data_IF_541160375420
#
_entry.id   IF_541160375420
#
_cell.length_a   1.000
_cell.length_b   1.000
_cell.length_c   1.000
_cell.angle_alpha   90.00
_cell.angle_beta   90.00
_cell.angle_gamma   90.00
#
_symmetry.space_group_name_H-M   'P 1'
#
loop_
_entity.id
_entity.type
_entity.pdbx_description
1 polymer ?
#
# COMPACT_ATOMS: atom_id res chain seq x y z
N UNK A 1 54.65 2.45 -51.69
CA UNK A 1 54.34 3.11 -50.31
C UNK A 1 53.26 2.97 -50.20
N UNK A 2 52.53 2.15 -49.74
CA UNK A 2 51.42 2.39 -49.34
C UNK A 2 50.91 2.68 -47.88
N UNK A 3 50.46 3.79 -47.26
CA UNK A 3 49.86 4.04 -45.74
C UNK A 3 48.67 3.90 -45.64
N UNK A 4 48.44 3.27 -44.95
CA UNK A 4 47.30 2.14 -44.57
C UNK A 4 46.65 3.02 -43.10
N UNK A 5 45.60 4.11 -43.45
CA UNK A 5 44.62 4.48 -42.81
C UNK A 5 43.59 3.38 -41.69
N UNK A 6 44.13 3.68 -40.37
CA UNK A 6 43.47 3.03 -39.31
C UNK A 6 42.06 3.85 -39.02
N UNK A 7 41.13 3.36 -39.42
CA UNK A 7 39.72 4.08 -38.63
C UNK A 7 39.33 3.45 -37.26
N UNK A 8 40.09 4.51 -36.54
CA UNK A 8 39.07 4.29 -35.17
C UNK A 8 38.10 4.44 -35.03
N UNK A 9 36.99 3.09 -34.90
CA UNK A 9 35.93 3.70 -34.96
C UNK A 9 35.50 3.40 -33.44
N UNK A 10 34.78 5.19 -33.12
CA UNK A 10 35.04 5.16 -31.31
C UNK A 10 33.48 4.68 -31.61
N UNK A 11 33.19 3.57 -30.51
CA UNK A 11 31.53 3.37 -29.93
C UNK A 11 30.86 4.15 -29.06
N UNK A 12 30.52 5.21 -29.29
CA UNK A 12 29.68 5.94 -28.35
C UNK A 12 28.36 4.88 -27.78
N UNK A 13 28.69 4.09 -26.39
CA UNK A 13 27.76 3.46 -25.86
C UNK A 13 26.85 4.76 -25.17
N UNK A 14 26.17 5.12 -26.47
CA UNK A 14 24.71 5.92 -25.38
C UNK A 14 23.36 4.96 -24.71
N UNK A 15 24.57 4.70 -23.35
CA UNK A 15 23.06 3.72 -21.96
C UNK A 15 22.18 4.52 -22.14
N UNK A 16 21.33 3.84 -22.78
CA UNK A 16 19.79 4.31 -22.71
C UNK A 16 19.35 3.60 -21.11
N UNK A 17 18.79 4.08 -20.35
CA UNK A 17 18.37 3.50 -19.41
C UNK A 17 16.45 2.96 -19.60
N UNK A 18 16.68 2.46 -20.14
CA UNK A 18 15.16 1.78 -19.96
C UNK A 18 14.70 1.50 -18.23
N UNK A 19 13.83 3.12 -18.25
CA UNK A 19 12.92 2.30 -17.12
C UNK A 19 11.97 1.51 -17.56
N UNK A 20 12.31 0.12 -16.65
CA UNK A 20 11.19 -1.25 -16.95
C UNK A 20 9.67 -0.58 -16.58
N UNK A 21 9.17 0.30 -17.07
CA UNK A 21 7.65 0.57 -16.49
C UNK A 21 7.07 -0.57 -17.54
N UNK A 22 7.58 -1.93 -16.95
CA UNK A 22 6.58 -3.31 -17.60
C UNK A 22 5.59 -3.41 -16.86
N UNK A 23 4.27 -2.69 -17.76
CA UNK A 23 2.64 -3.29 -17.19
C UNK A 23 2.81 -4.55 -17.83
N UNK A 24 3.07 -5.73 -16.89
CA UNK A 24 2.98 -7.14 -17.11
C UNK A 24 1.79 -7.08 -17.33
N UNK A 25 0.32 -7.11 -18.11
CA UNK A 25 -0.89 -8.10 -18.43
C UNK A 25 -0.47 -9.30 -17.79
N UNK A 26 -1.12 -10.21 -17.72
CA UNK A 26 -1.44 -10.96 -17.34
C UNK A 26 -0.62 -12.13 -16.84
N UNK A 27 -1.07 -12.03 -15.30
CA UNK A 27 -1.17 -13.32 -14.28
C UNK A 27 -2.36 -13.28 -13.25
N UNK A 28 -3.26 -13.76 -13.55
CA UNK A 28 -4.59 -13.92 -12.95
C UNK A 28 -4.41 -15.08 -12.02
N UNK A 29 -3.61 -15.68 -11.79
CA UNK A 29 -2.91 -16.39 -10.31
C UNK A 29 -1.84 -16.23 -9.84
N UNK A 30 -1.33 -15.14 -9.29
CA UNK A 30 -0.62 -14.72 -7.90
C UNK A 30 -1.49 -14.27 -6.93
N UNK A 31 -1.83 -14.93 -5.98
CA UNK A 31 -2.53 -14.73 -4.69
C UNK A 31 -1.60 -14.73 -4.27
N UNK A 32 -0.70 -13.08 -4.73
CA UNK A 32 0.59 -12.42 -3.87
C UNK A 32 0.35 -10.98 -3.44
N UNK A 33 0.32 -10.49 -2.54
CA UNK A 33 0.26 -8.98 -2.30
C UNK A 33 1.88 -8.89 -2.91
N UNK A 34 2.14 -7.93 -3.23
CA UNK A 34 3.86 -7.36 -3.46
C UNK A 34 4.17 -6.81 -2.11
N UNK A 35 5.60 -6.18 -2.09
CA UNK A 35 6.18 -5.88 -1.00
C UNK A 35 5.62 -4.35 -0.74
N UNK A 36 5.26 -3.87 0.96
CA UNK A 36 5.07 -2.92 1.22
C UNK A 36 5.99 -1.27 0.30
N UNK A 37 5.34 -0.43 -0.82
CA UNK A 37 5.95 0.60 -0.98
C UNK A 37 6.13 1.72 0.10
N UNK A 38 7.63 2.10 -0.43
CA UNK A 38 7.64 3.60 0.35
C UNK A 38 6.14 4.35 0.96
N UNK A 39 5.76 4.26 -0.14
CA UNK A 39 4.32 5.37 -0.10
C UNK A 39 3.27 4.21 1.05
N UNK A 40 3.38 3.24 1.43
CA UNK A 40 2.55 2.29 2.21
C UNK A 40 3.31 2.59 3.46
N UNK A 41 4.35 2.35 3.26
CA UNK A 41 5.51 2.28 4.92
C UNK A 41 5.31 4.06 5.27
N UNK A 42 5.32 5.32 4.37
CA UNK A 42 5.03 6.39 5.11
C UNK A 42 3.48 6.90 5.57
N UNK A 43 2.36 6.00 5.14
CA UNK A 43 1.41 6.31 5.58
C UNK A 43 1.30 5.25 7.44
N UNK A 44 1.87 4.15 7.34
CA UNK A 44 1.86 3.22 8.13
C UNK A 44 3.08 4.00 9.60
N UNK A 45 3.69 4.46 8.91
CA UNK A 45 4.43 5.28 9.92
C UNK A 45 4.19 6.80 10.44
N UNK A 46 2.97 7.13 9.64
CA UNK A 46 2.19 8.38 9.90
C UNK A 46 1.21 7.92 11.44
N UNK A 47 0.74 7.06 11.13
CA UNK A 47 -0.30 6.54 12.20
C UNK A 47 0.27 5.72 13.09
N UNK A 48 1.33 5.42 13.43
CA UNK A 48 2.34 5.06 14.51
C UNK A 48 3.26 6.00 15.32
N UNK A 49 3.30 7.24 14.44
CA UNK A 49 3.49 9.10 14.94
C UNK A 49 2.41 9.50 15.85
N UNK A 50 1.00 9.17 15.32
CA UNK A 50 -0.09 9.92 16.38
C UNK A 50 -0.12 8.78 16.81
N UNK A 51 -0.26 7.66 17.10
CA UNK A 51 -0.47 6.68 18.34
C UNK A 51 0.74 6.95 19.54
N UNK A 52 1.86 7.01 18.67
CA UNK A 52 3.11 7.40 19.81
C UNK A 52 2.61 8.80 20.93
N UNK A 53 2.05 9.78 19.95
CA UNK A 53 2.01 11.35 20.05
C UNK A 53 0.23 11.15 21.43
N UNK A 54 -0.37 9.85 21.54
CA UNK A 54 -1.45 9.41 22.13
C UNK A 54 -0.80 8.72 23.32
N UNK A 55 0.38 8.03 23.51
CA UNK A 55 0.49 7.40 24.70
C UNK A 55 0.54 5.94 24.04
N UNK A 56 0.10 5.48 22.93
CA UNK A 56 -0.29 4.36 22.75
C UNK A 56 1.05 3.68 22.18
N UNK A 57 1.50 2.30 22.31
CA UNK A 57 1.66 1.29 21.84
C UNK A 57 1.75 1.47 20.18
N UNK A 58 3.15 1.44 19.66
CA UNK A 58 3.21 1.76 18.14
C UNK A 58 2.70 0.21 17.56
N UNK A 59 1.93 -0.02 16.15
CA UNK A 59 1.52 -1.42 15.60
C UNK A 59 2.73 -2.01 15.29
N UNK A 60 2.75 -3.22 14.90
CA UNK A 60 3.95 -4.06 14.39
C UNK A 60 3.64 -3.76 12.91
N UNK A 61 4.28 -3.92 11.85
CA UNK A 61 3.74 -4.45 10.42
C UNK A 61 3.38 -5.52 10.78
N UNK A 62 2.48 -6.17 9.38
CA UNK A 62 2.23 -7.45 9.36
C UNK A 62 2.06 -7.88 7.58
N UNK A 63 3.17 -8.43 7.13
CA UNK A 63 2.86 -8.92 5.91
C UNK A 63 1.12 -9.75 5.44
N UNK A 64 0.66 -10.29 5.94
CA UNK A 64 -0.17 -11.19 5.71
C UNK A 64 -1.57 -10.15 6.07
N UNK A 65 -1.22 -8.99 6.63
CA UNK A 65 -2.60 -8.31 6.63
C UNK A 65 -2.00 -6.92 5.66
N UNK A 66 -1.24 -6.32 5.10
CA UNK A 66 -0.74 -6.38 4.05
C UNK A 66 -1.13 -6.65 2.92
N UNK A 67 -1.17 -8.13 2.48
CA UNK A 67 -1.68 -9.09 1.72
C UNK A 67 -3.16 -8.80 1.40
N UNK A 68 -3.88 -8.97 2.84
CA UNK A 68 -5.36 -8.68 2.68
C UNK A 68 -5.75 -7.09 2.04
N UNK A 69 -4.84 -5.86 2.71
CA UNK A 69 -5.20 -4.27 2.25
C UNK A 69 -5.00 -4.60 0.62
N UNK A 70 -3.89 -4.78 0.22
CA UNK A 70 -3.50 -4.72 -1.28
C UNK A 70 -4.67 -5.20 -2.02
N UNK A 71 -5.14 -6.28 -1.79
CA UNK A 71 -6.63 -7.16 -2.06
C UNK A 71 -7.88 -6.20 -2.62
N UNK A 72 -7.77 -5.77 -1.43
CA UNK A 72 -9.54 -5.31 -1.21
C UNK A 72 -8.90 -3.52 -2.02
N UNK A 73 -7.44 -2.72 -1.65
CA UNK A 73 -7.67 -1.55 -2.30
C UNK A 73 -7.81 -1.75 -3.60
N UNK A 74 -6.88 -2.67 -4.43
CA UNK A 74 -6.80 -3.56 -5.82
C UNK A 74 -8.57 -3.48 -6.40
N UNK A 75 -9.20 -4.33 -5.87
CA UNK A 75 -10.63 -4.61 -5.91
C UNK A 75 -11.83 -3.21 -5.41
N UNK A 76 -10.85 -2.30 -4.99
CA UNK A 76 -12.27 -1.24 -5.22
C UNK A 76 -11.22 -0.31 -6.53
N UNK A 77 -10.53 0.03 -6.23
CA UNK A 77 -9.40 1.04 -7.52
C UNK A 77 -9.76 0.22 -8.83
N UNK A 78 -10.30 -0.86 -8.89
CA UNK A 78 -10.98 -1.45 -10.29
C UNK A 78 -12.21 -1.41 -10.77
N UNK A 79 -13.04 -1.21 -9.43
CA UNK A 79 -14.51 -1.16 -9.30
C UNK A 79 -15.09 -2.86 -9.38
N UNK A 80 -14.11 -3.70 -9.17
CA UNK A 80 -14.28 -4.81 -8.79
C UNK A 80 -15.05 -5.24 -7.79
N UNK A 81 -14.90 -4.47 -6.51
CA UNK A 81 -16.23 -4.03 -5.15
C UNK A 81 -16.20 -2.84 -5.16
N UNK A 82 -17.43 -2.46 -5.00
CA UNK A 82 -17.63 -0.83 -4.41
C UNK A 82 -17.30 -0.77 -3.31
N UNK A 83 -16.55 0.64 -3.16
CA UNK A 83 -16.22 1.72 -2.05
C UNK A 83 -16.39 1.01 -0.66
N UNK A 84 -16.07 0.93 0.08
CA UNK A 84 -16.01 0.26 1.88
C UNK A 84 -15.74 -1.03 2.33
N UNK A 85 -16.49 -1.37 3.22
CA UNK A 85 -16.16 -2.07 3.61
C UNK A 85 -16.10 -3.87 3.55
N UNK A 86 -16.81 -4.28 2.17
CA UNK A 86 -17.09 -5.28 1.75
C UNK A 86 -16.19 -6.87 1.82
N UNK A 87 -16.74 -7.60 2.11
CA UNK A 87 -15.79 -8.93 2.62
C UNK A 87 -14.73 -8.86 3.82
N UNK A 88 -15.10 -7.29 4.40
CA UNK A 88 -13.84 -7.78 5.80
C UNK A 88 -13.90 -8.93 6.07
N UNK A 89 -14.98 -9.63 6.91
CA UNK A 89 -15.01 -10.60 7.68
C UNK A 89 -14.05 -11.70 6.76
N UNK A 90 -14.56 -12.22 5.74
CA UNK A 90 -13.92 -13.02 4.80
C UNK A 90 -11.93 -12.89 4.94
N UNK A 91 -12.13 -11.08 4.67
CA UNK A 91 -10.28 -10.78 4.56
C UNK A 91 -9.53 -11.00 6.62
N UNK A 92 -10.72 -10.83 7.41
CA UNK A 92 -10.03 -11.24 8.54
C UNK A 92 -9.90 -12.75 9.24
N UNK A 93 -10.45 -13.55 8.60
CA UNK A 93 -10.76 -15.26 8.82
C UNK A 93 -9.48 -15.28 7.86
N UNK A 94 -8.73 -15.23 7.31
CA UNK A 94 -7.40 -15.24 6.76
C UNK A 94 -6.21 -14.78 7.09
N UNK A 95 -6.64 -14.10 8.25
CA UNK A 95 -5.46 -13.49 8.97
C UNK A 95 -5.61 -14.27 10.46
N UNK A 96 -5.86 -15.70 10.78
CA UNK A 96 -5.77 -16.16 12.05
C UNK A 96 -4.96 -16.62 12.82
N UNK A 97 -4.50 -16.68 13.75
CA UNK A 97 -4.98 -15.86 15.02
C UNK A 97 -5.49 -14.88 15.09
N UNK A 98 -7.06 -14.33 15.56
CA UNK A 98 -6.73 -13.29 16.13
C UNK A 98 -8.32 -12.89 17.18
N UNK A 99 -8.09 -12.07 17.83
CA UNK A 99 -9.24 -12.00 18.90
C UNK A 99 -9.70 -10.49 18.90
N UNK A 100 -9.55 -9.47 18.06
CA UNK A 100 -10.20 -8.36 17.60
C UNK A 100 -9.51 -7.97 16.23
N UNK A 101 -10.78 -7.39 15.25
CA UNK A 101 -9.62 -6.66 14.15
C UNK A 101 -11.04 -5.20 14.14
N UNK A 102 -10.47 -4.64 12.81
CA UNK A 102 -10.93 -2.96 12.58
C UNK A 102 -10.65 -3.32 11.13
N UNK A 103 -11.11 -2.56 10.22
CA UNK A 103 -10.95 -1.65 9.31
C UNK A 103 -10.94 -0.13 9.03
N UNK A 104 -9.75 1.03 8.33
CA UNK A 104 -10.63 1.83 7.56
C UNK A 104 -10.26 2.09 6.28
N UNK A 105 -11.01 2.57 5.44
CA UNK A 105 -11.01 2.69 3.88
C UNK A 105 -11.10 4.01 3.95
N UNK A 106 -10.16 4.31 2.92
CA UNK A 106 -10.49 5.75 1.93
C UNK A 106 -10.25 5.69 0.52
N UNK A 107 -10.46 7.02 0.27
CA UNK A 107 -9.89 7.32 -1.45
C UNK A 107 -10.01 9.11 -1.26
N UNK A 108 -8.93 9.23 -2.66
CA UNK A 108 -8.29 10.57 -2.22
C UNK A 108 -7.93 10.92 -3.74
N UNK A 109 -7.64 11.73 -4.22
CA UNK A 109 -6.83 12.50 -5.18
C UNK A 109 -5.17 12.83 -4.97
N UNK A 110 -5.08 12.87 -3.37
CA UNK A 110 -4.03 13.23 -3.26
C UNK A 110 -2.35 12.63 -3.31
N UNK A 111 -1.52 13.10 -3.43
CA UNK A 111 0.43 12.41 -3.45
C UNK A 111 0.42 12.30 -1.78
N UNK A 112 -0.26 13.08 -0.95
CA UNK A 112 0.67 13.58 0.53
C UNK A 112 -0.55 12.20 1.36
N UNK A 113 0.95 11.11 1.76
CA UNK A 113 0.33 10.32 2.58
C UNK A 113 -0.26 11.02 4.27
N UNK A 114 0.26 12.32 4.65
CA UNK A 114 -0.44 12.46 5.61
C UNK A 114 -2.18 13.29 5.58
N UNK A 115 -2.75 12.99 3.87
CA UNK A 115 -3.72 13.80 3.91
C UNK A 115 -4.92 12.35 4.11
N UNK A 116 -4.35 11.57 3.61
CA UNK A 116 -5.20 9.75 4.02
C UNK A 116 -5.58 9.79 5.97
N UNK A 117 -3.96 9.83 5.79
CA UNK A 117 -4.24 9.39 7.35
C UNK A 117 -5.00 10.97 8.68
N UNK A 118 -5.35 12.01 7.90
CA UNK A 118 -5.69 13.54 8.27
C UNK A 118 -7.10 12.98 7.91
N UNK A 119 -7.44 12.40 6.86
CA UNK A 119 -9.00 11.91 6.17
C UNK A 119 -9.72 11.08 7.67
N UNK A 120 -8.99 10.10 7.91
CA UNK A 120 -8.95 8.99 9.11
C UNK A 120 -8.94 9.77 10.75
N UNK A 121 -8.44 10.65 10.86
CA UNK A 121 -8.03 11.33 11.79
C UNK A 121 -9.39 11.96 12.13
N UNK A 122 -9.91 12.91 11.36
CA UNK A 122 -10.95 13.92 11.82
C UNK A 122 -12.55 13.02 11.55
N UNK A 123 -12.27 11.78 11.30
CA UNK A 123 -13.78 11.06 11.48
C UNK A 123 -13.67 10.04 13.07
N UNK A 124 -14.21 10.34 13.59
CA UNK A 124 -14.57 9.69 14.50
C UNK A 124 -14.42 8.02 14.55
N UNK A 125 -15.16 7.71 13.73
CA UNK A 125 -14.71 5.50 13.80
C UNK A 125 -13.81 5.69 13.26
N UNK A 126 -12.96 6.08 12.41
CA UNK A 126 -11.59 5.71 11.53
C UNK A 126 -10.83 5.61 12.63
N UNK A 127 -10.53 7.03 13.50
CA UNK A 127 -9.82 7.30 14.49
C UNK A 127 -10.04 6.82 15.99
N UNK A 128 -10.96 6.29 16.03
CA UNK A 128 -11.17 5.13 17.27
C UNK A 128 -10.70 4.08 16.92
N UNK A 129 -10.67 3.67 15.48
CA UNK A 129 -9.76 2.08 15.04
C UNK A 129 -8.00 2.12 15.21
N UNK A 130 -7.47 3.40 15.35
CA UNK A 130 -6.16 3.86 14.91
C UNK A 130 -5.55 4.05 16.60
N UNK A 131 -6.76 4.48 17.51
CA UNK A 131 -6.63 4.80 18.58
C UNK A 131 -6.66 3.64 19.72
N UNK A 132 -7.03 2.63 19.18
CA UNK A 132 -7.50 1.34 19.80
C UNK A 132 -6.27 0.74 20.42
N UNK A 133 -6.12 0.47 22.08
CA UNK A 133 -5.30 -0.11 22.81
C UNK A 133 -5.40 -2.03 22.37
N UNK A 134 -6.65 -2.02 21.51
CA UNK A 134 -7.07 -3.94 21.12
C UNK A 134 -6.14 -3.85 20.18
N UNK A 135 -5.70 -3.01 19.05
CA UNK A 135 -4.48 -3.01 18.26
C UNK A 135 -3.28 -2.98 18.35
N UNK A 136 -2.50 -4.48 17.99
CA UNK A 136 -0.95 -4.94 18.24
C UNK A 136 -0.59 -4.97 16.62
N UNK A 137 -1.06 -5.34 15.68
CA UNK A 137 -0.39 -5.41 14.11
C UNK A 137 -1.50 -4.60 13.12
N UNK A 138 -1.38 -4.47 12.03
CA UNK A 138 -1.81 -3.64 11.37
C UNK A 138 -0.99 -3.50 10.19
N UNK A 139 -1.11 -3.21 8.90
CA UNK A 139 -0.76 -2.96 7.94
C UNK A 139 -1.53 -2.02 6.92
N UNK A 140 -1.46 -1.55 5.45
CA UNK A 140 -2.04 -0.34 5.25
C UNK A 140 -1.51 -0.49 3.58
N UNK A 141 -2.62 -0.46 2.78
CA UNK A 141 -2.03 -0.80 1.18
C UNK A 141 -3.03 0.58 0.66
N UNK A 142 -1.80 1.53 -0.20
CA UNK A 142 -2.49 2.57 -1.50
C UNK A 142 -2.61 1.84 -2.73
N UNK A 143 -3.46 2.17 -3.39
CA UNK A 143 -3.32 1.32 -4.74
C UNK A 143 -3.97 2.95 -5.62
N UNK A 144 -3.52 3.42 -6.70
CA UNK A 144 -4.05 4.01 -7.57
C UNK A 144 -4.71 3.60 -8.66
N UNK A 145 -5.85 4.26 -9.37
CA UNK A 145 -6.34 3.67 -10.39
C UNK A 145 -5.88 4.67 -11.55
N UNK A 146 -6.44 3.92 -12.73
CA UNK A 146 -6.15 5.11 -13.79
C UNK A 146 -6.45 6.59 -14.03
N UNK A 147 -7.70 6.57 -13.20
CA UNK A 147 -8.31 8.36 -12.81
C UNK A 147 -7.36 9.17 -12.11
N UNK A 148 -6.30 8.72 -11.61
CA UNK A 148 -5.45 9.09 -10.62
C UNK A 148 -5.81 9.07 -9.31
N UNK A 149 -6.89 8.50 -8.82
CA UNK A 149 -7.67 8.45 -7.76
C UNK A 149 -6.74 7.11 -7.04
N UNK A 150 -6.64 7.61 -5.21
CA UNK A 150 -5.82 6.75 -4.85
C UNK A 150 -6.84 5.94 -3.68
N UNK A 151 -6.97 4.81 -3.38
CA UNK A 151 -7.66 4.04 -2.76
C UNK A 151 -7.09 2.95 -1.57
N UNK A 152 -7.25 3.02 -0.25
CA UNK A 152 -6.80 2.75 1.03
C UNK A 152 -7.21 1.84 1.39
N UNK A 153 -6.81 0.86 1.91
CA UNK A 153 -7.52 -0.03 3.22
C UNK A 153 -6.54 -0.17 4.16
N UNK A 154 -6.66 0.23 5.66
CA UNK A 154 -5.46 -0.22 6.36
C UNK A 154 -6.32 -1.09 7.50
N UNK A 155 -6.15 -2.61 7.86
CA UNK A 155 -6.44 -3.33 8.67
C UNK A 155 -6.09 -3.24 9.96
N UNK A 156 -6.28 -3.38 11.27
CA UNK A 156 -5.60 -3.69 12.47
C UNK A 156 -6.13 -4.73 12.96
N UNK A 157 -5.61 -5.71 13.80
CA UNK A 157 -5.87 -6.58 14.54
C UNK A 157 -4.98 -6.72 15.79
N UNK A 158 -5.73 -7.83 16.60
CA UNK A 158 -5.06 -8.14 18.00
C UNK A 158 -4.60 -9.52 17.84
N UNK A 159 -3.50 -9.66 17.94
CA UNK A 159 -2.57 -11.24 18.13
C UNK A 159 -2.11 -11.25 19.38
#
# INVERSE_FOLDING_TARGET
>A
MKFNKIFVLLLVLCGLLISCDAFDEDDENSVGGGEATSYDMQIFNLVNAHRKQKGLVALKFDDDIFNQCCIHSKNMSTGKTAFGHYGFDDRVKNLTPWCWAAENVAFNYSTKPEDVVNMWLNSSGHRANIESTQATHSAVSAVKNSEGAWYYTQIFIKR
#
